data_IF_242256070243
#
_entry.id   IF_242256070243
#
_cell.length_a   1.000
_cell.length_b   1.000
_cell.length_c   1.000
_cell.angle_alpha   90.00
_cell.angle_beta   90.00
_cell.angle_gamma   90.00
#
_symmetry.space_group_name_H-M   'P 1'
#
loop_
_entity.id
_entity.type
_entity.pdbx_description
1 polymer ?
#
# COMPACT_ATOMS: atom_id res chain seq x y z
N UNK A 1 5.68 8.67 -17.72
CA UNK A 1 5.32 9.30 -18.61
C UNK A 1 4.25 9.42 -17.94
N UNK A 2 2.91 10.50 -17.85
CA UNK A 2 1.62 10.61 -17.49
C UNK A 2 0.93 9.31 -18.17
N UNK A 3 -0.41 9.01 -17.96
CA UNK A 3 -1.64 7.78 -18.78
C UNK A 3 -2.70 7.73 -18.14
N UNK A 4 -3.81 7.09 -18.83
CA UNK A 4 -4.87 7.00 -18.68
C UNK A 4 -4.85 5.76 -17.74
N UNK A 5 -5.91 5.38 -16.88
CA UNK A 5 -5.87 3.94 -16.31
C UNK A 5 -6.14 2.78 -17.13
N UNK A 6 -6.80 3.28 -18.26
CA UNK A 6 -6.65 1.98 -19.55
C UNK A 6 -5.55 1.59 -19.92
N UNK A 7 -3.85 2.19 -20.04
CA UNK A 7 -2.95 2.04 -20.47
C UNK A 7 -2.12 1.00 -19.46
N UNK A 8 -3.08 0.70 -17.90
CA UNK A 8 -2.51 -0.59 -17.46
C UNK A 8 -3.12 -1.95 -18.25
N UNK A 9 -3.61 -1.69 -19.32
CA UNK A 9 -3.92 -2.82 -20.08
C UNK A 9 -2.77 -3.69 -20.68
N UNK A 10 -2.15 -2.37 -21.27
CA UNK A 10 -0.89 -2.65 -22.39
C UNK A 10 0.98 -2.92 -21.54
N UNK A 11 0.85 -2.27 -20.38
CA UNK A 11 1.69 -2.21 -19.85
C UNK A 11 2.09 -3.34 -18.63
N UNK A 12 2.86 -4.17 -18.04
CA UNK A 12 3.07 -4.90 -16.95
C UNK A 12 4.02 -4.00 -16.20
N UNK A 13 3.45 -3.61 -15.14
CA UNK A 13 4.80 -2.83 -14.20
C UNK A 13 5.39 -4.31 -13.20
N UNK A 14 5.98 -3.71 -12.64
CA UNK A 14 6.52 -4.29 -11.68
C UNK A 14 6.55 -3.75 -10.08
N UNK A 15 5.58 -2.89 -10.17
CA UNK A 15 5.50 -2.19 -8.93
C UNK A 15 4.07 -1.43 -9.05
N UNK A 16 3.29 -1.62 -8.58
CA UNK A 16 1.65 -0.43 -8.62
C UNK A 16 1.41 -0.36 -7.11
N UNK A 17 1.34 1.55 -7.11
CA UNK A 17 1.00 1.84 -5.97
C UNK A 17 -0.13 2.44 -6.51
N UNK A 18 -1.33 2.45 -5.04
CA UNK A 18 -2.56 3.21 -4.96
C UNK A 18 -1.79 4.19 -3.85
N UNK A 19 -1.82 5.38 -4.83
CA UNK A 19 -1.59 6.68 -3.52
C UNK A 19 -3.44 7.24 -3.50
N UNK A 20 -4.15 6.71 -4.11
CA UNK A 20 -5.87 7.45 -4.40
C UNK A 20 -6.74 7.11 -2.70
N UNK A 21 -7.48 7.97 -2.57
CA UNK A 21 -8.34 7.03 -0.89
C UNK A 21 -8.80 6.34 -1.01
N UNK A 22 -9.30 5.84 -2.34
CA UNK A 22 -9.88 4.37 -2.98
C UNK A 22 -9.53 3.22 -2.00
N UNK A 23 -10.18 2.36 -1.48
CA UNK A 23 -9.77 1.75 -0.51
C UNK A 23 -9.85 2.03 1.20
N UNK A 24 -10.39 3.41 1.13
CA UNK A 24 -10.41 3.46 2.77
C UNK A 24 -12.01 3.27 3.14
N UNK A 25 -12.98 2.54 2.29
CA UNK A 25 -14.35 1.84 2.78
C UNK A 25 -14.77 0.84 2.10
N UNK A 26 -15.32 0.33 2.26
CA UNK A 26 -15.64 -1.16 2.04
C UNK A 26 -15.96 -1.31 0.71
N UNK A 27 -17.19 -0.41 0.72
CA UNK A 27 -17.25 -0.30 -0.84
C UNK A 27 -17.05 0.47 -1.82
N UNK A 28 -15.29 0.84 -2.06
CA UNK A 28 -15.25 1.60 -3.10
C UNK A 28 -14.74 0.56 -3.80
N UNK A 29 -14.64 0.96 -5.02
CA UNK A 29 -14.02 0.14 -6.42
C UNK A 29 -12.57 0.12 -6.55
N UNK A 30 -12.15 -1.17 -6.94
CA UNK A 30 -10.45 -1.52 -7.05
C UNK A 30 -10.16 -0.16 -7.95
N UNK A 31 -8.88 0.07 -7.86
CA UNK A 31 -8.42 1.13 -8.53
C UNK A 31 -7.64 0.60 -9.94
N UNK A 32 -7.43 -0.73 -10.04
CA UNK A 32 -7.30 -1.61 -11.14
C UNK A 32 -8.28 -2.53 -11.23
N UNK A 33 -8.20 -3.73 -12.45
CA UNK A 33 -9.27 -4.52 -12.06
C UNK A 33 -8.23 -5.94 -11.40
N UNK A 34 -8.66 -6.77 -10.57
CA UNK A 34 -8.24 -7.48 -10.32
C UNK A 34 -7.62 -8.77 -11.38
N UNK A 35 -7.72 -8.83 -12.53
CA UNK A 35 -7.24 -9.45 -14.07
C UNK A 35 -6.31 -8.80 -14.06
N UNK A 36 -5.57 -7.90 -13.70
CA UNK A 36 -4.96 -7.30 -14.18
C UNK A 36 -3.55 -7.32 -13.42
N UNK A 37 -3.68 -7.73 -12.22
CA UNK A 37 -2.58 -8.19 -11.14
C UNK A 37 -1.83 -9.72 -11.47
N UNK A 38 -0.76 -9.93 -11.04
CA UNK A 38 0.03 -11.25 -11.29
C UNK A 38 1.17 -11.09 -10.48
N UNK A 39 2.06 -12.52 -10.09
CA UNK A 39 2.44 -12.93 -8.81
C UNK A 39 3.72 -12.16 -9.16
N UNK A 40 4.00 -11.41 -10.54
CA UNK A 40 5.21 -10.82 -10.88
C UNK A 40 5.12 -9.64 -10.00
N UNK A 41 4.24 -9.03 -9.81
CA UNK A 41 4.11 -7.93 -9.48
C UNK A 41 3.97 -7.18 -7.67
N UNK A 42 4.25 -6.16 -7.64
CA UNK A 42 3.89 -5.99 -6.17
C UNK A 42 3.66 -4.90 -6.19
N UNK A 43 2.29 -5.03 -5.50
CA UNK A 43 1.30 -4.04 -4.88
C UNK A 43 1.46 -3.66 -3.87
N UNK A 44 2.25 -2.00 -3.71
CA UNK A 44 2.04 -1.01 -1.92
C UNK A 44 0.21 -0.27 -2.40
N UNK A 45 -0.56 -0.36 -1.51
CA UNK A 45 -1.47 0.50 -0.95
C UNK A 45 -1.20 1.60 0.07
N UNK A 46 -1.17 2.78 -0.33
CA UNK A 46 -1.17 4.13 0.76
C UNK A 46 -2.17 3.87 2.53
N UNK A 47 -3.27 3.35 1.84
CA UNK A 47 -3.87 3.11 2.55
C UNK A 47 -3.83 2.15 3.80
N UNK A 48 -3.82 2.57 5.02
CA UNK A 48 -3.51 1.83 6.13
C UNK A 48 -5.02 1.70 7.61
N UNK A 49 -5.63 2.22 6.91
CA UNK A 49 -7.19 1.98 7.88
C UNK A 49 -8.37 2.01 6.60
N UNK A 50 -9.30 0.77 6.27
CA UNK A 50 -8.18 -0.54 6.67
C UNK A 50 -6.78 -1.17 6.57
N UNK A 51 -6.20 -1.61 7.44
CA UNK A 51 -4.27 -2.38 6.79
C UNK A 51 -4.84 -3.36 5.78
N UNK A 52 -6.09 -3.91 5.52
CA UNK A 52 -6.05 -5.03 4.61
C UNK A 52 -7.06 -4.34 3.72
N UNK A 53 -6.97 -3.72 2.52
CA UNK A 53 -7.73 -3.06 1.75
C UNK A 53 -8.42 -4.11 0.30
N UNK A 54 -9.06 -3.81 -0.29
CA UNK A 54 -9.75 -5.13 -1.22
C UNK A 54 -8.86 -5.10 -1.98
N UNK A 55 -7.96 -3.51 -2.24
CA UNK A 55 -6.62 -4.26 -3.62
C UNK A 55 -5.50 -5.09 -3.18
N UNK A 56 -5.30 -4.73 -1.62
CA UNK A 56 -4.52 -5.73 -1.35
C UNK A 56 -5.10 -7.00 -0.95
N UNK A 57 -6.38 -7.41 -0.83
CA UNK A 57 -6.72 -8.66 -0.49
C UNK A 57 -6.63 -9.00 -2.38
N UNK A 58 -6.93 -8.62 -2.67
CA UNK A 58 -6.94 -9.22 -4.49
C UNK A 58 -5.57 -9.61 -4.85
N UNK A 59 -4.15 -8.31 -4.69
CA UNK A 59 -3.18 -9.23 -4.77
C UNK A 59 -2.74 -10.01 -4.41
N UNK A 60 -3.06 -10.24 -2.71
CA UNK A 60 -2.53 -11.40 -2.35
C UNK A 60 -3.32 -12.46 -2.59
N UNK A 61 -4.37 -12.92 -3.36
CA UNK A 61 -4.85 -13.71 -4.08
C UNK A 61 -4.14 -14.39 -4.75
N UNK A 62 -4.26 -13.00 -6.44
CA UNK A 62 -3.13 -13.22 -7.26
C UNK A 62 -1.77 -13.92 -6.79
N UNK A 63 -1.57 -13.62 -6.00
CA UNK A 63 0.06 -14.27 -5.55
C UNK A 63 1.36 -13.17 -5.41
N UNK A 64 0.44 -12.01 -5.73
CA UNK A 64 1.57 -10.59 -5.83
C UNK A 64 2.34 -10.55 -4.36
N UNK A 65 3.44 -9.91 -3.93
CA UNK A 65 3.68 -9.47 -3.33
C UNK A 65 3.18 -8.31 -2.88
N UNK A 66 2.79 -7.92 -1.69
CA UNK A 66 2.21 -6.54 -0.91
C UNK A 66 2.99 -6.13 -0.21
N UNK A 67 2.61 -4.70 0.12
CA UNK A 67 3.12 -3.74 1.23
C UNK A 67 2.13 -3.05 1.78
N UNK A 68 2.02 -2.92 2.59
CA UNK A 68 0.32 -1.98 3.37
C UNK A 68 0.56 -1.10 3.25
N UNK A 69 -0.48 0.22 3.81
CA UNK A 69 0.42 1.36 3.84
C UNK A 69 0.60 1.74 5.68
N UNK A 70 0.55 0.88 6.45
CA UNK A 70 0.92 0.89 7.53
C UNK A 70 2.48 0.58 7.81
N UNK A 71 3.08 -0.12 6.85
CA UNK A 71 4.49 0.00 6.72
C UNK A 71 5.50 1.30 6.49
N UNK A 72 4.41 2.32 5.48
CA UNK A 72 5.15 3.49 5.26
C UNK A 72 4.47 4.45 6.79
N UNK A 73 3.31 4.34 7.43
CA UNK A 73 2.96 4.60 8.44
C UNK A 73 3.91 4.27 9.87
N UNK A 74 4.55 3.55 10.08
CA UNK A 74 5.59 3.40 11.06
C UNK A 74 7.17 4.05 10.66
N UNK A 75 7.20 3.90 9.39
CA UNK A 75 8.75 4.20 8.72
C UNK A 75 8.32 5.83 9.03
N UNK A 76 7.80 6.85 8.75
CA UNK A 76 7.00 7.81 9.24
C UNK A 76 7.23 7.96 10.30
N UNK A 77 6.67 7.55 11.22
CA UNK A 77 6.06 8.09 12.83
C UNK A 77 7.69 7.99 13.43
N UNK A 78 8.64 6.79 13.04
CA UNK A 78 9.91 6.83 13.26
C UNK A 78 10.75 8.16 13.37
N UNK A 79 10.55 8.32 11.59
CA UNK A 79 11.35 9.70 11.38
C UNK A 79 11.26 10.98 12.02
N UNK A 80 9.52 11.09 12.05
CA UNK A 80 9.15 12.28 12.59
C UNK A 80 9.99 11.96 14.60
N UNK A 81 9.49 11.03 15.35
CA UNK A 81 9.81 11.32 16.59
C UNK A 81 11.27 11.53 16.57
N UNK A 82 12.36 10.97 15.40
CA UNK A 82 13.98 11.29 16.14
C UNK A 82 14.16 12.74 15.75
N UNK A 83 12.73 13.47 14.60
CA UNK A 83 13.19 14.80 14.25
C UNK A 83 13.00 15.65 15.01
N UNK A 84 11.74 15.16 16.27
CA UNK A 84 11.15 15.93 17.14
C UNK A 84 12.14 15.99 18.53
N UNK A 85 12.96 14.71 18.68
CA UNK A 85 13.14 14.63 20.45
C UNK A 85 14.73 13.85 20.21
N UNK A 86 15.03 13.84 18.88
CA UNK A 86 16.79 12.73 18.86
C UNK A 86 16.42 11.93 19.49
N UNK A 87 15.45 10.99 19.46
CA UNK A 87 15.40 9.42 20.20
C UNK A 87 14.84 8.86 18.91
N UNK A 88 15.70 7.86 18.54
CA UNK A 88 15.79 6.51 17.64
C UNK A 88 14.80 5.53 18.07
N UNK A 89 13.57 5.59 17.64
CA UNK A 89 12.76 4.36 18.37
C UNK A 89 12.63 2.96 17.60
N UNK A 90 12.83 2.12 17.75
CA UNK A 90 12.85 0.54 16.40
C UNK A 90 11.32 0.93 16.32
N UNK A 91 10.96 0.36 14.95
CA UNK A 91 10.05 0.31 14.55
C UNK A 91 8.84 -0.90 15.00
N UNK A 92 9.53 -1.89 15.48
CA UNK A 92 8.88 -2.80 16.22
C UNK A 92 8.27 -2.09 17.38
N UNK A 93 8.37 -1.12 18.30
CA UNK A 93 7.98 -0.61 19.19
C UNK A 93 6.42 0.12 18.18
N UNK A 94 6.86 0.97 17.27
CA UNK A 94 6.10 1.57 16.97
C UNK A 94 4.44 0.56 16.04
N UNK A 95 5.09 -0.22 15.46
CA UNK A 95 4.34 -1.33 15.40
C UNK A 95 3.50 -2.17 16.75
N UNK A 96 4.10 -2.26 17.58
CA UNK A 96 2.93 -2.70 18.95
C UNK A 96 2.01 -1.76 19.25
N UNK A 97 2.12 -0.20 19.14
CA UNK A 97 1.20 1.16 19.70
C UNK A 97 0.29 1.20 19.09
N UNK A 98 -0.11 0.62 17.30
CA UNK A 98 -0.65 0.51 16.25
C UNK A 98 -2.07 0.06 16.41
N UNK A 99 -2.90 0.57 16.54
CA UNK A 99 -4.17 -0.54 16.47
C UNK A 99 -4.65 -1.59 15.63
#
# INVERSE_FOLDING_TARGET
KWGDISDFETIHPEVVVNSTPLGMKPEDRLPVSEELLSKEMTVFDLVYTPPVTPLIEAAQKKGCTTITGTEMFIGQAKEQFYLFFGIDVPEATIRELIP
#
